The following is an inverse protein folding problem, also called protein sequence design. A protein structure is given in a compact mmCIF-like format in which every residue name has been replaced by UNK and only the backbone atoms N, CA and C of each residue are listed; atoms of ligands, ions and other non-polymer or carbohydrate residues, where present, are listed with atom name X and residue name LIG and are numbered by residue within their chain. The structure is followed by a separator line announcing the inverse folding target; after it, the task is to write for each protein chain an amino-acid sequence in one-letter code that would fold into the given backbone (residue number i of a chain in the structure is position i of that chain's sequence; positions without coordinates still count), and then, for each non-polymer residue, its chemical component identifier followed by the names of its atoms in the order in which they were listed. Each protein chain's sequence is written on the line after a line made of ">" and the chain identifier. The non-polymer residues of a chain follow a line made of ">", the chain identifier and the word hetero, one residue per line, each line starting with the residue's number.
data_IF_918990673964
#
_entry.id   IF_918990673964
#
_cell.length_a   1.000
_cell.length_b   1.000
_cell.length_c   1.000
_cell.angle_alpha   90.00
_cell.angle_beta   90.00
_cell.angle_gamma   90.00
#
_symmetry.space_group_name_H-M   'P 1'
#
loop_
_entity.id
_entity.type
_entity.pdbx_description
1 polymer ?
#
# COMPACT_ATOMS: atom_id res chain seq x y z
N UNK A 1 -49.52 -38.06 1.78
CA UNK A 1 -49.36 -36.75 1.14
C UNK A 1 -48.46 -37.06 0.28
N UNK A 2 -49.07 -37.50 -1.33
CA UNK A 2 -48.19 -38.01 -2.67
C UNK A 2 -47.03 -36.55 -3.17
N UNK A 3 -45.71 -36.21 -2.96
CA UNK A 3 -45.54 -35.23 -4.10
C UNK A 3 -45.34 -35.91 -5.82
N UNK A 4 -46.01 -35.03 -6.45
CA UNK A 4 -46.71 -35.02 -7.66
C UNK A 4 -45.41 -34.16 -8.65
N UNK A 5 -44.29 -34.77 -9.23
CA UNK A 5 -43.41 -33.78 -10.09
C UNK A 5 -44.34 -34.57 -11.39
N UNK A 6 -44.33 -33.27 -12.50
CA UNK A 6 -44.76 -32.95 -13.49
C UNK A 6 -44.06 -32.79 -14.21
N UNK A 7 -43.45 -33.46 -15.78
CA UNK A 7 -43.05 -32.99 -17.07
C UNK A 7 -42.86 -32.76 -17.86
N UNK A 8 -43.25 -32.25 -18.17
CA UNK A 8 -44.12 -31.79 -20.09
C UNK A 8 -42.87 -32.23 -20.94
N UNK A 9 -42.63 -33.50 -21.28
CA UNK A 9 -42.53 -34.05 -22.69
C UNK A 9 -42.67 -35.70 -22.36
N UNK A 10 -43.49 -36.05 -22.29
CA UNK A 10 -43.55 -38.12 -22.14
C UNK A 10 -44.12 -37.98 -20.74
N UNK A 11 -45.79 -38.58 -21.57
CA UNK A 11 -46.29 -39.96 -20.20
C UNK A 11 -45.64 -40.80 -19.58
N UNK A 12 -44.81 -41.19 -18.44
CA UNK A 12 -44.70 -42.13 -17.65
C UNK A 12 -44.69 -41.84 -16.24
N UNK A 13 -45.45 -43.01 -15.56
CA UNK A 13 -45.57 -42.80 -14.39
C UNK A 13 -44.28 -43.90 -13.48
N UNK A 14 -43.55 -43.39 -12.55
CA UNK A 14 -42.98 -44.46 -11.86
C UNK A 14 -43.17 -44.55 -10.02
N UNK A 15 -43.51 -46.07 -9.67
CA UNK A 15 -43.75 -45.99 -8.21
C UNK A 15 -42.73 -46.38 -7.58
N UNK A 16 -41.95 -46.35 -6.87
CA UNK A 16 -41.08 -47.01 -5.63
C UNK A 16 -41.31 -47.52 -4.88
N UNK A 17 -41.16 -48.95 -3.79
CA UNK A 17 -41.28 -48.57 -2.44
C UNK A 17 -40.17 -48.62 -1.53
N UNK A 18 -40.85 -49.21 -0.22
CA UNK A 18 -40.09 -48.44 0.69
C UNK A 18 -38.85 -49.31 1.53
N UNK A 19 -37.51 -48.65 1.50
CA UNK A 19 -36.53 -48.62 2.10
C UNK A 19 -34.99 -49.03 1.32
N UNK A 20 -34.35 -47.89 2.30
CA UNK A 20 -32.82 -48.40 1.34
C UNK A 20 -31.76 -46.99 0.49
N UNK A 21 -31.02 -46.69 1.51
CA UNK A 21 -29.73 -45.79 1.34
C UNK A 21 -29.78 -44.79 0.67
N UNK A 22 -29.04 -44.00 1.11
CA UNK A 22 -29.03 -42.49 0.69
C UNK A 22 -28.20 -42.08 -0.73
N UNK A 23 -27.91 -43.11 -1.29
CA UNK A 23 -26.97 -43.05 -2.65
C UNK A 23 -27.68 -42.95 -3.81
N UNK A 24 -29.01 -42.50 -4.16
CA UNK A 24 -29.58 -43.05 -5.17
C UNK A 24 -30.23 -41.07 -5.28
N UNK A 25 -30.45 -39.94 -4.10
CA UNK A 25 -30.39 -38.77 -5.03
C UNK A 25 -29.55 -37.79 -5.09
N UNK A 26 -28.17 -38.59 -5.16
CA UNK A 26 -26.89 -37.69 -5.49
C UNK A 26 -26.63 -38.18 -7.02
N UNK A 27 -26.79 -39.08 -7.67
CA UNK A 27 -26.86 -39.49 -9.06
C UNK A 27 -28.20 -38.71 -9.96
N UNK A 28 -29.24 -38.30 -9.23
CA UNK A 28 -30.31 -37.90 -10.40
C UNK A 28 -30.03 -36.07 -10.32
N UNK A 29 -29.46 -35.55 -8.92
CA UNK A 29 -28.49 -34.14 -9.79
C UNK A 29 -27.61 -33.58 -9.78
N UNK A 30 -26.44 -34.65 -10.45
CA UNK A 30 -25.40 -35.16 -10.90
C UNK A 30 -25.96 -35.11 -12.50
N UNK A 31 -27.25 -35.72 -12.82
CA UNK A 31 -27.39 -35.77 -13.91
C UNK A 31 -28.25 -34.43 -14.69
N UNK A 32 -28.53 -33.73 -13.74
CA UNK A 32 -29.66 -32.11 -14.04
C UNK A 32 -28.64 -31.41 -14.38
N UNK A 33 -27.66 -31.18 -13.65
CA UNK A 33 -26.55 -30.16 -13.59
C UNK A 33 -25.29 -30.45 -14.64
N UNK A 34 -25.14 -31.75 -15.65
CA UNK A 34 -24.52 -31.86 -16.62
C UNK A 34 -25.18 -31.39 -17.91
N UNK A 35 -26.45 -31.29 -17.94
CA UNK A 35 -27.02 -31.03 -19.21
C UNK A 35 -27.77 -29.75 -18.99
N UNK A 36 -27.62 -28.63 -18.06
CA UNK A 36 -27.83 -27.35 -18.00
C UNK A 36 -26.74 -26.32 -18.88
N UNK A 37 -25.39 -26.55 -18.13
CA UNK A 37 -24.19 -26.38 -18.38
C UNK A 37 -23.77 -26.68 -19.41
N UNK A 38 -24.32 -27.70 -20.38
CA UNK A 38 -23.52 -27.60 -21.57
C UNK A 38 -24.44 -26.50 -23.01
N UNK A 39 -25.54 -26.27 -22.26
CA UNK A 39 -26.89 -25.57 -23.43
C UNK A 39 -26.22 -23.79 -23.03
N UNK A 40 -25.98 -23.65 -21.86
CA UNK A 40 -25.82 -22.50 -21.70
C UNK A 40 -24.27 -21.65 -22.24
N UNK A 41 -23.47 -22.56 -21.98
CA UNK A 41 -22.18 -21.89 -22.58
C UNK A 41 -22.12 -22.15 -24.19
N UNK A 42 -22.91 -22.55 -25.18
CA UNK A 42 -23.08 -22.02 -26.36
C UNK A 42 -23.72 -21.44 -27.09
N UNK A 43 -24.54 -20.40 -26.38
CA UNK A 43 -25.45 -19.54 -27.04
C UNK A 43 -24.92 -17.96 -26.22
N UNK A 44 -23.89 -17.67 -25.72
CA UNK A 44 -23.42 -16.42 -25.52
C UNK A 44 -22.13 -16.12 -25.69
N UNK A 45 -21.61 -16.82 -26.92
CA UNK A 45 -20.22 -16.50 -27.22
C UNK A 45 -20.74 -15.72 -28.76
N UNK A 46 -21.20 -15.83 -29.77
CA UNK A 46 -21.74 -15.74 -31.20
C UNK A 46 -22.20 -13.97 -31.06
N UNK A 47 -23.05 -13.81 -30.29
CA UNK A 47 -24.45 -12.51 -30.02
C UNK A 47 -23.28 -11.21 -29.53
N UNK A 48 -22.03 -11.58 -28.60
CA UNK A 48 -21.03 -10.44 -27.94
C UNK A 48 -20.06 -10.07 -29.12
N UNK A 49 -19.34 -11.09 -30.18
CA UNK A 49 -18.61 -10.80 -31.37
C UNK A 49 -19.33 -10.16 -31.97
N UNK A 50 -20.40 -10.05 -32.46
CA UNK A 50 -21.72 -9.10 -33.34
C UNK A 50 -21.32 -7.79 -33.14
N UNK A 51 -21.88 -8.33 -31.78
CA UNK A 51 -22.19 -6.84 -30.76
C UNK A 51 -21.29 -5.97 -30.75
N UNK A 52 -19.68 -6.51 -30.44
CA UNK A 52 -18.44 -5.69 -30.34
C UNK A 52 -18.03 -4.87 -31.94
N UNK A 53 -18.08 -5.81 -32.44
CA UNK A 53 -17.82 -5.85 -34.06
C UNK A 53 -18.81 -4.76 -34.63
N UNK A 54 -19.77 -4.30 -34.46
CA UNK A 54 -21.27 -3.31 -34.88
C UNK A 54 -20.96 -2.23 -33.67
N UNK A 55 -20.73 -2.38 -32.55
CA UNK A 55 -19.86 -1.07 -31.56
C UNK A 55 -18.92 -0.53 -32.26
N UNK A 56 -17.77 -1.01 -32.54
CA UNK A 56 -16.51 -0.88 -33.04
C UNK A 56 -16.24 0.25 -34.15
N UNK A 57 -17.26 -0.60 -35.13
CA UNK A 57 -16.92 -0.06 -36.66
C UNK A 57 -18.35 1.29 -37.02
N UNK A 58 -19.29 1.89 -35.67
CA UNK A 58 -20.05 3.10 -35.21
C UNK A 58 -19.23 3.68 -34.42
N UNK A 59 -18.49 3.35 -33.72
CA UNK A 59 -17.29 4.54 -33.32
C UNK A 59 -15.98 4.81 -33.69
N UNK A 60 -15.96 4.09 -35.06
CA UNK A 60 -14.44 4.16 -35.80
C UNK A 60 -15.11 5.62 -36.88
N UNK A 61 -16.23 5.43 -37.31
CA UNK A 61 -16.48 6.60 -38.80
C UNK A 61 -16.93 7.97 -37.78
N UNK A 62 -17.76 7.75 -36.34
CA UNK A 62 -17.66 8.99 -35.67
C UNK A 62 -16.08 9.98 -35.32
N UNK A 63 -15.46 9.28 -34.80
CA UNK A 63 -13.82 9.78 -34.30
C UNK A 63 -13.06 10.09 -35.50
N UNK A 64 -13.26 9.77 -37.12
CA UNK A 64 -12.38 10.13 -38.31
C UNK A 64 -12.71 11.45 -39.05
N UNK A 65 -14.12 12.09 -38.72
CA UNK A 65 -14.62 13.17 -39.05
C UNK A 65 -14.40 14.70 -37.94
N UNK A 66 -13.49 14.48 -36.91
CA UNK A 66 -13.39 15.41 -35.95
C UNK A 66 -11.65 16.06 -35.85
N UNK A 67 -11.05 15.51 -36.74
CA UNK A 67 -9.94 16.23 -35.99
C UNK A 67 -8.97 15.70 -37.57
N UNK A 68 -8.17 16.68 -38.04
CA UNK A 68 -7.38 17.22 -39.51
C UNK A 68 -6.43 18.36 -38.57
N UNK A 69 -5.09 18.05 -38.56
CA UNK A 69 -4.39 19.21 -38.11
C UNK A 69 -3.87 20.12 -38.67
N UNK A 70 -3.85 21.45 -38.19
CA UNK A 70 -3.45 22.66 -38.24
C UNK A 70 -3.56 23.54 -37.49
N UNK A 71 -3.01 24.40 -36.79
CA UNK A 71 -2.74 25.48 -36.43
C UNK A 71 -3.68 26.83 -36.35
N UNK A 72 -4.27 27.52 -35.12
CA UNK A 72 -4.22 29.21 -34.95
C UNK A 72 -4.69 29.00 -33.68
N UNK A 73 -4.16 30.46 -33.41
CA UNK A 73 -4.23 31.14 -32.21
C UNK A 73 -5.77 31.74 -32.22
N UNK A 74 -6.18 32.36 -30.69
CA UNK A 74 -6.63 33.00 -30.12
C UNK A 74 -8.53 33.30 -30.96
N UNK A 75 -9.93 33.07 -29.72
CA UNK A 75 -10.49 33.73 -29.42
C UNK A 75 -11.94 32.79 -29.23
N UNK A 76 -12.47 34.44 -27.89
CA UNK A 76 -13.94 33.71 -27.59
C UNK A 76 -14.59 32.62 -26.62
N UNK A 77 -14.45 32.82 -25.46
CA UNK A 77 -15.41 33.81 -24.55
C UNK A 77 -16.81 33.40 -25.67
N UNK A 78 -17.35 33.01 -24.47
CA UNK A 78 -19.09 33.21 -25.05
C UNK A 78 -19.82 31.94 -25.53
N UNK A 79 -20.70 31.90 -24.70
CA UNK A 79 -22.07 30.37 -25.50
C UNK A 79 -21.62 29.33 -25.22
N UNK A 80 -22.39 28.92 -24.07
CA UNK A 80 -23.61 28.48 -23.91
C UNK A 80 -24.09 27.62 -22.05
N UNK A 81 -24.48 28.71 -21.83
CA UNK A 81 -25.55 28.50 -20.74
C UNK A 81 -26.89 28.77 -22.05
N UNK A 82 -27.58 27.66 -21.98
CA UNK A 82 -29.46 27.71 -22.36
C UNK A 82 -29.83 26.90 -22.85
N UNK A 83 -31.08 26.45 -22.29
CA UNK A 83 -32.66 25.48 -22.26
C UNK A 83 -32.00 24.18 -22.65
N UNK A 84 -32.64 23.40 -22.05
CA UNK A 84 -34.10 22.96 -21.70
C UNK A 84 -34.74 22.84 -20.58
N UNK A 85 -36.02 23.48 -20.81
CA UNK A 85 -37.12 23.05 -19.38
C UNK A 85 -37.82 21.79 -19.42
N UNK A 86 -38.69 20.80 -18.96
CA UNK A 86 -39.56 20.45 -18.26
C UNK A 86 -39.70 19.15 -17.68
N UNK A 87 -40.45 19.17 -16.92
CA UNK A 87 -41.96 19.33 -16.47
C UNK A 87 -42.12 18.30 -15.01
N UNK A 88 -42.52 18.57 -14.16
CA UNK A 88 -44.28 19.09 -13.58
C UNK A 88 -44.15 19.17 -11.87
N UNK A 89 -45.19 19.45 -11.90
CA UNK A 89 -46.38 19.65 -11.15
C UNK A 89 -46.03 19.79 -9.61
N UNK A 90 -46.57 21.42 -8.82
CA UNK A 90 -47.99 21.58 -8.16
C UNK A 90 -47.60 21.63 -6.80
N UNK A 91 -48.26 22.41 -5.94
CA UNK A 91 -48.54 23.88 -6.26
C UNK A 91 -49.14 24.58 -5.00
N UNK A 92 -50.04 25.85 -4.93
CA UNK A 92 -50.67 26.31 -3.78
C UNK A 92 -50.28 27.29 -2.96
N UNK A 93 -50.22 28.36 -3.56
CA UNK A 93 -50.56 29.16 -2.67
C UNK A 93 -50.25 29.65 -1.48
N UNK A 94 -49.52 30.84 -0.59
CA UNK A 94 -51.19 32.46 -0.57
C UNK A 94 -50.49 33.14 -0.83
N UNK A 95 -50.27 34.67 -1.45
CA UNK A 95 -50.50 35.84 -1.14
C UNK A 95 -50.39 36.72 -0.20
N UNK A 96 -49.28 37.61 -0.04
CA UNK A 96 -49.44 39.29 -0.33
C UNK A 96 -50.26 40.09 1.02
N UNK A 97 -49.46 40.84 1.74
CA UNK A 97 -50.01 41.90 2.37
C UNK A 97 -48.64 43.02 1.56
N UNK A 98 -49.42 44.41 1.77
CA UNK A 98 -49.56 45.40 1.06
C UNK A 98 -49.62 46.37 2.36
N UNK A 99 -49.02 47.56 1.68
CA UNK A 99 -49.19 48.69 3.00
C UNK A 99 -47.81 49.22 3.98
N UNK A 100 -47.14 49.76 3.94
CA UNK A 100 -46.73 51.42 4.29
C UNK A 100 -46.65 51.55 5.32
N UNK A 101 -45.89 52.34 5.93
CA UNK A 101 -45.78 53.72 6.98
C UNK A 101 -44.66 54.48 6.50
N UNK A 102 -45.27 55.75 6.60
CA UNK A 102 -44.25 56.70 6.86
C UNK A 102 -43.84 57.27 7.94
N UNK A 103 -42.13 57.99 8.00
CA UNK A 103 -41.94 58.65 9.30
C UNK A 103 -42.37 58.38 10.60
N UNK A 104 -41.33 58.39 11.51
CA UNK A 104 -40.57 59.65 12.45
C UNK A 104 -39.52 59.22 12.79
N UNK A 105 -38.34 60.03 13.13
CA UNK A 105 -37.50 60.48 13.97
C UNK A 105 -36.48 59.43 14.75
N UNK A 106 -35.56 60.24 14.31
CA UNK A 106 -34.35 60.13 15.26
C UNK A 106 -33.14 58.95 14.75
N UNK A 107 -32.07 60.05 13.82
CA UNK A 107 -30.49 59.79 13.76
C UNK A 107 -30.18 59.18 15.03
N UNK A 108 -29.88 57.95 15.57
CA UNK A 108 -29.11 57.25 16.39
C UNK A 108 -28.27 56.57 15.27
N UNK A 109 -26.97 57.21 15.51
CA UNK A 109 -25.34 56.37 14.96
C UNK A 109 -25.02 55.78 16.10
N UNK A 110 -26.35 54.16 16.02
CA UNK A 110 -25.01 53.40 16.73
C UNK A 110 -24.32 53.01 15.79
N UNK A 111 -23.23 53.34 16.54
CA UNK A 111 -21.64 52.82 16.64
C UNK A 111 -21.66 51.07 17.03
N UNK A 112 -22.42 50.15 15.86
CA UNK A 112 -21.56 49.28 16.01
C UNK A 112 -20.45 48.99 15.92
N UNK A 113 -19.28 48.71 16.06
CA UNK A 113 -18.07 47.99 16.31
C UNK A 113 -18.63 46.72 14.77
N UNK A 114 -18.07 47.10 13.94
CA UNK A 114 -18.07 46.50 12.68
C UNK A 114 -16.36 45.72 13.20
N UNK A 115 -16.60 44.76 14.35
CA UNK A 115 -15.95 43.83 14.33
C UNK A 115 -15.79 43.61 12.89
N UNK A 116 -13.82 43.76 12.16
CA UNK A 116 -13.69 43.14 10.60
C UNK A 116 -12.98 41.90 11.17
N UNK A 117 -14.17 40.61 11.93
CA UNK A 117 -13.42 39.16 11.45
C UNK A 117 -12.42 39.58 10.18
N UNK A 118 -10.88 39.60 10.50
CA UNK A 118 -10.18 39.19 9.69
C UNK A 118 -10.57 37.89 9.53
N UNK A 119 -10.68 37.69 8.23
CA UNK A 119 -10.91 36.17 7.53
C UNK A 119 -10.13 35.65 7.30
N UNK A 120 -9.29 34.82 8.32
CA UNK A 120 -7.66 34.42 7.78
C UNK A 120 -8.11 33.30 6.35
N UNK A 121 -7.09 34.41 5.83
CA UNK A 121 -7.12 33.61 4.10
C UNK A 121 -6.60 32.23 4.42
N UNK A 122 -6.92 31.52 4.38
CA UNK A 122 -6.67 30.17 4.88
C UNK A 122 -5.71 29.41 3.68
N UNK A 123 -4.78 29.29 3.81
CA UNK A 123 -3.63 29.17 2.98
C UNK A 123 -3.97 27.80 2.49
N UNK A 124 -4.28 27.81 1.09
CA UNK A 124 -4.44 26.26 0.65
C UNK A 124 -3.28 25.19 0.71
N UNK A 125 -3.68 23.77 1.42
CA UNK A 125 -2.87 22.97 1.72
C UNK A 125 -1.61 22.55 0.42
N UNK A 126 -0.87 22.55 1.01
CA UNK A 126 0.48 21.65 0.12
C UNK A 126 0.67 20.77 0.03
N UNK A 127 -0.03 20.32 -1.15
CA UNK A 127 -0.17 18.98 -1.67
C UNK A 127 1.34 18.35 -1.80
N UNK A 128 0.92 16.82 -1.39
CA UNK A 128 2.49 15.96 -1.36
C UNK A 128 2.19 14.52 -1.71
N UNK A 129 3.17 13.77 -2.94
CA UNK A 129 2.55 12.50 -2.93
C UNK A 129 3.56 11.70 -2.49
N UNK A 130 3.03 10.98 -1.44
CA UNK A 130 3.81 9.58 -1.01
C UNK A 130 3.37 8.79 -1.41
N UNK A 131 4.97 8.04 -2.16
CA UNK A 131 4.88 6.74 -2.56
C UNK A 131 5.32 5.47 -1.64
N UNK A 132 4.45 4.53 -1.71
CA UNK A 132 4.52 3.19 -0.76
C UNK A 132 5.94 2.23 -1.37
N UNK A 133 6.38 1.83 -0.77
CA UNK A 133 7.56 1.05 -1.06
C UNK A 133 7.09 -0.71 -1.58
N UNK A 134 5.71 -0.98 -1.38
CA UNK A 134 5.47 -2.28 -1.20
C UNK A 134 3.79 -2.36 -1.30
N UNK A 135 2.94 -3.13 -1.12
CA UNK A 135 1.68 -3.53 -0.43
C UNK A 135 1.43 -2.89 0.44
N UNK A 136 -0.14 -2.27 0.43
CA UNK A 136 -0.36 -1.71 1.91
C UNK A 136 -0.31 -3.09 2.77
N UNK A 137 0.22 -2.71 4.28
CA UNK A 137 0.23 -3.28 5.38
C UNK A 137 -0.21 -2.14 6.51
N UNK A 138 0.64 -3.34 7.64
CA UNK A 138 0.56 -2.91 9.74
C UNK A 138 2.07 -2.01 8.90
N UNK A 139 3.01 -2.34 8.67
CA UNK A 139 4.31 -1.75 8.62
C UNK A 139 4.04 0.03 7.79
N UNK A 140 3.13 0.41 7.29
CA UNK A 140 2.70 1.48 6.41
C UNK A 140 1.89 2.42 7.39
N UNK A 141 1.36 1.91 8.44
CA UNK A 141 0.31 2.64 9.17
C UNK A 141 1.12 4.47 9.88
N UNK A 142 1.81 4.36 9.52
CA UNK A 142 2.42 5.76 9.93
C UNK A 142 1.82 6.98 8.76
N UNK A 143 1.93 6.37 7.57
CA UNK A 143 1.53 7.14 6.20
C UNK A 143 -0.45 7.43 6.46
N UNK A 144 -1.19 6.25 6.59
CA UNK A 144 -1.88 5.96 6.77
C UNK A 144 -2.77 6.83 8.34
N UNK A 145 -2.00 6.99 9.23
CA UNK A 145 -2.33 7.93 10.25
C UNK A 145 -2.04 9.25 9.98
N UNK A 146 -0.86 9.65 9.37
CA UNK A 146 -0.68 10.95 9.15
C UNK A 146 -1.78 11.53 8.28
N UNK A 147 -2.33 10.88 7.10
CA UNK A 147 -3.76 10.86 6.74
C UNK A 147 -4.72 11.22 7.30
N UNK A 148 -5.40 10.12 7.92
CA UNK A 148 -6.69 9.89 8.64
C UNK A 148 -6.72 10.42 9.92
N UNK A 149 -6.01 10.05 10.35
CA UNK A 149 -5.82 11.25 12.21
C UNK A 149 -5.45 12.62 11.63
N UNK A 150 -5.11 12.85 10.77
CA UNK A 150 -5.07 14.85 10.61
C UNK A 150 -4.15 14.90 10.55
N UNK A 151 -2.93 14.16 10.93
CA UNK A 151 -1.30 15.29 11.63
C UNK A 151 -1.23 15.74 10.20
N UNK A 152 -0.98 14.79 8.88
CA UNK A 152 -0.76 16.10 7.78
C UNK A 152 -1.15 17.01 7.97
N UNK A 153 -2.75 17.15 8.10
CA UNK A 153 -3.78 18.22 7.50
C UNK A 153 -3.30 19.08 8.84
N UNK A 154 -2.98 19.04 9.79
CA UNK A 154 -2.91 19.66 10.87
C UNK A 154 -1.39 20.48 10.48
N UNK A 155 -0.41 19.75 10.06
CA UNK A 155 0.64 20.37 9.24
C UNK A 155 0.24 21.49 7.81
N UNK A 156 -1.07 21.73 7.48
CA UNK A 156 -1.34 22.42 6.26
C UNK A 156 -0.61 21.49 5.31
N UNK A 157 -1.06 20.04 5.28
CA UNK A 157 -0.52 19.12 3.69
C UNK A 157 -1.88 18.01 3.14
N UNK A 158 -1.82 18.44 2.21
CA UNK A 158 -2.95 17.49 1.35
C UNK A 158 -1.87 16.42 0.47
N UNK A 159 -1.44 14.81 1.79
CA UNK A 159 -1.35 14.24 0.97
C UNK A 159 -1.60 13.28 0.54
N UNK A 160 -1.64 12.89 -0.92
CA UNK A 160 -2.29 11.25 -1.36
C UNK A 160 -0.97 10.24 -1.31
N UNK A 161 -1.52 9.21 -1.20
CA UNK A 161 -0.79 7.94 -1.01
C UNK A 161 -1.22 7.06 -2.23
N UNK A 162 -0.17 6.73 -3.29
CA UNK A 162 0.17 6.07 -4.32
C UNK A 162 0.76 4.91 -3.81
N UNK A 163 0.24 3.61 -4.84
CA UNK A 163 0.42 2.42 -4.69
C UNK A 163 2.12 2.13 -4.93
N UNK A 164 2.90 1.38 -4.45
CA UNK A 164 4.01 0.26 -4.21
C UNK A 164 3.91 -1.07 -4.44
N UNK A 165 4.99 -1.45 -5.35
CA UNK A 165 5.45 -3.30 -5.64
C UNK A 165 6.74 -3.41 -5.61
N UNK A 166 7.59 -2.61 -4.76
CA UNK A 166 9.22 -2.55 -5.26
C UNK A 166 9.88 -1.41 -4.57
N UNK A 167 10.51 -1.31 -3.43
CA UNK A 167 11.60 0.03 -3.17
C UNK A 167 12.46 0.40 -4.32
N UNK A 168 12.95 -0.31 -5.35
CA UNK A 168 13.35 0.41 -7.05
C UNK A 168 12.27 1.20 -7.48
N UNK A 169 11.17 0.72 -7.80
CA UNK A 169 9.86 0.95 -8.59
C UNK A 169 9.37 2.40 -7.66
N UNK A 170 9.64 2.35 -6.38
CA UNK A 170 9.20 3.45 -5.35
C UNK A 170 10.74 4.50 -5.69
N UNK A 171 11.66 4.25 -5.86
CA UNK A 171 12.73 5.18 -5.51
C UNK A 171 12.91 6.07 -7.27
N UNK A 172 12.39 4.62 -8.36
CA UNK A 172 12.34 5.39 -9.88
C UNK A 172 11.26 6.61 -10.02
N UNK A 173 10.49 6.09 -9.48
CA UNK A 173 9.37 7.15 -9.34
C UNK A 173 9.17 8.36 -8.77
N UNK A 174 9.80 8.40 -7.03
CA UNK A 174 10.62 9.59 -6.85
C UNK A 174 11.34 10.49 -7.65
N UNK A 175 12.82 9.83 -8.06
CA UNK A 175 13.55 10.11 -9.13
C UNK A 175 12.97 11.19 -9.76
N UNK A 176 12.14 10.18 -10.93
CA UNK A 176 11.42 11.02 -11.68
C UNK A 176 10.46 12.11 -11.48
N UNK A 177 9.61 12.71 -10.11
CA UNK A 177 8.99 12.98 -9.54
C UNK A 177 7.66 12.81 -10.22
N UNK A 178 7.58 11.60 -9.89
CA UNK A 178 6.02 11.32 -10.40
C UNK A 178 5.69 10.67 -8.75
N UNK A 179 6.96 11.19 -7.86
CA UNK A 179 6.19 11.20 -6.45
C UNK A 179 6.86 11.79 -5.49
N UNK A 180 6.65 12.68 -4.50
CA UNK A 180 7.68 13.83 -4.04
C UNK A 180 8.29 13.03 -2.83
N UNK A 181 7.63 12.37 -2.08
CA UNK A 181 9.11 11.77 -0.66
C UNK A 181 7.86 10.29 -0.87
N UNK A 182 8.36 9.32 -0.12
CA UNK A 182 7.50 7.64 0.15
C UNK A 182 8.90 6.86 1.08
N UNK A 183 8.78 6.15 1.45
CA UNK A 183 9.58 4.88 1.89
C UNK A 183 10.10 4.11 0.91
N UNK A 184 11.40 3.92 1.11
CA UNK A 184 12.12 2.63 0.44
C UNK A 184 13.48 1.84 1.08
N UNK A 185 13.77 0.71 0.93
CA UNK A 185 15.10 0.53 1.62
C UNK A 185 16.61 0.73 1.21
N UNK A 186 17.21 1.46 2.38
CA UNK A 186 18.02 2.34 2.39
C UNK A 186 19.19 1.74 1.14
N UNK A 187 19.44 0.40 1.27
CA UNK A 187 20.44 -0.09 0.76
C UNK A 187 20.02 0.23 -0.79
N UNK A 188 18.89 -0.35 -1.22
CA UNK A 188 18.35 -0.17 -2.56
C UNK A 188 18.48 1.16 -2.67
N UNK A 189 18.34 1.92 -2.08
CA UNK A 189 18.78 3.62 -2.73
C UNK A 189 20.40 3.83 -2.97
N UNK A 190 21.09 3.36 -1.95
CA UNK A 190 22.29 3.58 -2.17
C UNK A 190 22.75 2.89 -2.77
N UNK A 191 22.55 1.56 -4.03
CA UNK A 191 22.60 1.04 -4.79
C UNK A 191 22.21 1.39 -6.25
N UNK A 192 20.92 2.41 -5.78
CA UNK A 192 20.43 3.23 -6.96
C UNK A 192 21.38 4.25 -7.29
N UNK A 193 22.28 5.00 -6.71
CA UNK A 193 22.66 6.32 -6.35
C UNK A 193 23.55 5.91 -7.59
N UNK A 194 24.72 4.74 -7.12
CA UNK A 194 25.83 3.91 -7.66
C UNK A 194 25.78 3.50 -9.19
N UNK A 195 24.35 2.70 -9.28
CA UNK A 195 24.22 2.07 -10.76
C UNK A 195 23.34 2.98 -11.94
N UNK A 196 23.11 4.28 -11.22
CA UNK A 196 21.32 4.56 -12.04
C UNK A 196 21.71 6.21 -11.81
N UNK A 197 22.65 6.24 -10.73
CA UNK A 197 22.81 7.95 -10.66
C UNK A 197 21.46 8.41 -10.55
N UNK A 198 20.88 7.99 -9.54
CA UNK A 198 19.35 8.77 -9.17
C UNK A 198 19.48 9.78 -8.28
N UNK A 199 18.40 10.88 -8.50
CA UNK A 199 18.75 12.32 -7.67
C UNK A 199 17.57 11.93 -6.48
N UNK A 200 18.04 11.04 -5.74
CA UNK A 200 16.47 10.55 -4.49
C UNK A 200 17.42 10.58 -3.07
N UNK A 201 17.18 10.85 -1.75
CA UNK A 201 18.25 11.34 -0.73
C UNK A 201 17.27 10.59 -0.17
N UNK A 202 17.76 9.75 1.44
CA UNK A 202 16.60 9.31 2.73
C UNK A 202 16.79 10.60 3.48
N UNK A 203 16.12 11.23 3.92
CA UNK A 203 15.57 12.04 4.68
C UNK A 203 15.15 11.93 6.69
N UNK A 204 15.04 10.42 6.85
CA UNK A 204 14.87 9.72 7.91
C UNK A 204 14.67 8.20 7.81
N UNK A 205 15.35 7.79 9.04
CA UNK A 205 15.40 6.47 9.10
C UNK A 205 14.34 5.69 9.63
N UNK A 206 13.51 4.69 8.80
CA UNK A 206 12.07 4.27 9.76
C UNK A 206 12.47 2.65 10.65
N UNK A 207 13.25 1.98 9.77
CA UNK A 207 13.98 0.70 10.97
C UNK A 207 15.58 0.78 11.01
N UNK A 208 16.23 1.33 12.02
CA UNK A 208 17.29 1.13 12.47
C UNK A 208 18.26 -0.41 12.46
N UNK A 209 17.11 -1.40 12.31
CA UNK A 209 17.54 -2.61 11.89
C UNK A 209 17.03 -3.11 10.69
N UNK A 210 17.70 -4.42 9.97
CA UNK A 210 17.60 -4.90 9.06
C UNK A 210 16.18 -5.62 9.38
N UNK A 211 14.88 -5.79 8.66
CA UNK A 211 13.84 -6.52 8.58
C UNK A 211 13.78 -8.46 8.52
N UNK A 212 14.97 -8.56 7.31
CA UNK A 212 14.97 -10.03 6.85
C UNK A 212 14.87 -11.13 7.73
N UNK A 213 14.42 -12.09 7.34
CA UNK A 213 14.32 -12.81 8.45
C UNK A 213 13.98 -14.35 7.16
N UNK A 214 14.53 -15.40 7.82
CA UNK A 214 14.07 -17.15 7.32
C UNK A 214 13.04 -17.25 8.09
N UNK A 215 11.78 -17.89 7.85
CA UNK A 215 10.56 -18.59 8.62
C UNK A 215 10.36 -20.01 8.17
N UNK A 216 10.72 -20.86 9.33
CA UNK A 216 10.59 -22.36 9.17
C UNK A 216 9.14 -22.97 9.87
N UNK A 217 8.29 -24.32 9.93
CA UNK A 217 7.82 -24.13 10.38
C UNK A 217 8.41 -25.05 12.17
N UNK A 218 7.82 -24.77 13.17
CA UNK A 218 8.60 -24.89 14.32
C UNK A 218 9.06 -26.75 14.49
N UNK A 219 7.97 -27.43 13.86
CA UNK A 219 8.24 -29.03 13.80
C UNK A 219 9.38 -29.32 13.00
N UNK A 220 9.78 -28.44 12.43
CA UNK A 220 11.33 -28.55 11.03
C UNK A 220 12.39 -29.11 12.17
N UNK A 221 13.29 -30.04 11.10
CA UNK A 221 14.45 -29.90 11.98
C UNK A 221 15.21 -28.71 12.01
N UNK A 222 15.38 -27.90 10.86
CA UNK A 222 15.57 -26.36 11.06
C UNK A 222 15.65 -25.59 11.90
N UNK A 223 17.10 -25.45 12.77
CA UNK A 223 16.73 -25.07 14.70
C UNK A 223 17.43 -24.13 14.40
N UNK A 224 18.87 -24.12 13.13
CA UNK A 224 19.57 -22.55 12.63
C UNK A 224 19.93 -22.81 11.33
N UNK A 225 20.26 -21.15 11.35
CA UNK A 225 20.10 -21.01 9.51
C UNK A 225 21.18 -21.82 8.78
N UNK A 226 22.00 -22.87 9.58
CA UNK A 226 23.40 -23.56 8.72
C UNK A 226 22.81 -24.53 8.16
N UNK A 227 21.51 -25.00 8.64
CA UNK A 227 20.56 -26.39 9.07
C UNK A 227 19.74 -26.02 7.13
N UNK A 228 19.44 -24.68 6.85
CA UNK A 228 18.90 -24.38 5.41
C UNK A 228 19.77 -25.00 4.28
N UNK A 229 20.79 -25.59 4.42
CA UNK A 229 21.53 -26.52 3.24
C UNK A 229 20.86 -27.72 2.46
N UNK A 230 20.74 -27.53 1.71
CA UNK A 230 19.80 -28.75 0.67
C UNK A 230 18.61 -28.26 0.67
N UNK A 231 17.97 -27.26 1.03
CA UNK A 231 16.51 -26.79 1.36
C UNK A 231 15.92 -26.71 0.87
N UNK A 232 14.72 -26.35 -0.12
CA UNK A 232 13.56 -25.36 -0.37
C UNK A 232 13.66 -23.69 0.50
N UNK A 233 13.46 -23.30 -0.15
CA UNK A 233 13.72 -21.95 -0.44
C UNK A 233 12.76 -21.35 -1.25
N UNK A 234 11.47 -20.29 -0.57
CA UNK A 234 11.02 -19.67 -1.69
C UNK A 234 10.78 -17.79 -0.64
N UNK A 235 10.70 -16.80 -1.81
CA UNK A 235 11.14 -15.77 -1.31
C UNK A 235 9.85 -15.13 -2.70
N UNK A 236 9.66 -13.64 -2.17
CA UNK A 236 9.00 -12.76 -3.11
C UNK A 236 10.21 -12.31 -4.20
N UNK A 237 9.67 -11.77 -5.39
CA UNK A 237 10.96 -11.32 -6.79
C UNK A 237 10.97 -10.25 -6.53
N UNK A 238 10.70 -9.22 -5.75
CA UNK A 238 10.76 -7.75 -5.77
C UNK A 238 11.38 -7.47 -4.09
N UNK A 239 11.18 -8.43 -3.24
CA UNK A 239 12.09 -8.05 -1.91
C UNK A 239 13.06 -7.65 -1.87
N UNK A 240 13.32 -6.61 -1.11
CA UNK A 240 14.78 -6.36 -0.74
C UNK A 240 15.76 -7.72 0.19
N UNK A 241 15.07 -8.44 0.45
CA UNK A 241 15.75 -9.30 1.08
C UNK A 241 16.66 -10.28 -0.24
N UNK A 242 16.64 -10.25 -1.27
CA UNK A 242 17.22 -11.09 -2.22
C UNK A 242 18.68 -10.99 -2.77
N UNK A 243 18.57 -9.34 -2.33
CA UNK A 243 19.59 -8.47 -1.97
C UNK A 243 20.88 -9.01 -1.49
N UNK A 244 20.29 -9.31 -0.47
CA UNK A 244 21.14 -9.64 0.58
C UNK A 244 21.72 -11.16 0.65
N UNK A 245 20.87 -12.16 0.10
CA UNK A 245 20.75 -13.83 0.02
C UNK A 245 21.81 -13.68 -0.28
N UNK A 246 22.82 -13.69 -1.22
CA UNK A 246 23.91 -14.14 -1.52
C UNK A 246 24.92 -14.27 -0.65
N UNK A 247 25.13 -13.14 -0.57
CA UNK A 247 26.35 -12.34 0.91
C UNK A 247 25.73 -13.00 2.11
N UNK A 248 24.78 -12.96 2.58
CA UNK A 248 24.50 -13.31 4.09
C UNK A 248 24.74 -15.07 3.60
N UNK A 249 23.95 -15.38 3.21
CA UNK A 249 24.57 -16.96 2.77
C UNK A 249 25.97 -17.71 3.22
N UNK A 250 27.05 -16.72 2.61
CA UNK A 250 28.36 -16.55 2.74
C UNK A 250 28.86 -16.58 4.25
N UNK A 251 28.30 -15.53 4.64
CA UNK A 251 29.09 -15.24 6.13
C UNK A 251 28.21 -16.14 7.13
N UNK A 252 27.36 -17.26 6.63
CA UNK A 252 26.80 -18.46 7.45
C UNK A 252 27.60 -19.79 6.66
N UNK A 253 28.49 -19.35 5.84
CA UNK A 253 29.38 -20.92 5.24
C UNK A 253 28.22 -20.92 4.07
N UNK A 254 27.56 -21.09 3.61
CA UNK A 254 26.48 -21.68 2.91
C UNK A 254 26.67 -20.54 1.48
N UNK A 255 25.89 -21.15 0.40
CA UNK A 255 26.13 -20.47 -1.38
C UNK A 255 25.29 -20.95 -1.55
N UNK A 256 24.63 -19.84 -2.46
CA UNK A 256 23.07 -20.08 -3.47
C UNK A 256 22.88 -21.64 -3.99
N UNK A 257 24.30 -21.81 -4.31
CA UNK A 257 24.21 -23.75 -4.59
C UNK A 257 23.88 -24.88 -3.41
N UNK A 258 23.86 -23.99 -2.38
CA UNK A 258 23.49 -25.10 -1.14
C UNK A 258 21.93 -25.09 -0.91
N UNK A 259 21.13 -23.70 -1.78
CA UNK A 259 19.49 -24.05 -1.86
C UNK A 259 18.82 -23.86 -2.51
N UNK A 260 17.73 -24.70 -2.50
CA UNK A 260 16.72 -24.12 -4.18
C UNK A 260 15.78 -23.27 -3.93
N UNK A 261 16.23 -22.04 -4.50
CA UNK A 261 15.49 -20.98 -4.36
C UNK A 261 14.35 -20.64 -5.41
N UNK A 262 13.14 -20.67 -5.16
CA UNK A 262 12.11 -20.39 -5.74
C UNK A 262 11.71 -18.68 -5.48
N UNK A 263 10.80 -18.41 -6.56
CA UNK A 263 10.46 -17.33 -6.56
C UNK A 263 9.14 -17.37 -6.67
N UNK A 264 8.02 -16.57 -6.23
CA UNK A 264 6.44 -16.55 -5.76
C UNK A 264 6.05 -15.34 -5.39
N UNK A 265 4.78 -15.03 -5.23
CA UNK A 265 4.22 -13.79 -5.22
C UNK A 265 4.10 -14.27 -3.49
N UNK A 266 4.18 -12.92 -2.93
CA UNK A 266 4.00 -12.69 -1.54
C UNK A 266 3.12 -13.37 -1.04
N UNK A 267 1.77 -13.44 -1.30
CA UNK A 267 0.55 -14.46 -0.64
C UNK A 267 0.79 -15.73 -0.68
N UNK A 268 1.58 -16.19 -1.61
CA UNK A 268 1.56 -17.90 -1.41
C UNK A 268 2.44 -18.22 -0.74
N UNK A 269 3.27 -17.37 -0.04
CA UNK A 269 4.95 -17.94 0.67
C UNK A 269 4.23 -18.46 2.09
N UNK A 270 3.58 -17.83 2.97
CA UNK A 270 2.68 -18.56 3.69
C UNK A 270 2.01 -19.72 4.08
N UNK A 271 1.25 -20.02 2.41
CA UNK A 271 0.70 -20.98 2.66
C UNK A 271 1.44 -22.07 2.24
N UNK A 272 2.48 -21.95 1.63
CA UNK A 272 3.47 -22.99 0.79
C UNK A 272 4.43 -23.58 1.99
N UNK A 273 4.93 -22.48 2.69
CA UNK A 273 5.56 -22.70 4.12
C UNK A 273 4.55 -24.26 4.75
N UNK A 274 3.33 -23.53 5.11
CA UNK A 274 1.80 -24.12 6.03
C UNK A 274 1.88 -26.03 5.60
N UNK A 275 1.91 -25.97 4.21
CA UNK A 275 1.72 -27.22 3.26
C UNK A 275 2.91 -27.62 3.17
N UNK A 276 4.28 -27.26 3.65
CA UNK A 276 5.27 -28.12 2.92
C UNK A 276 5.88 -28.25 1.99
N UNK A 277 5.45 -27.09 1.40
CA UNK A 277 5.67 -27.45 -0.69
C UNK A 277 7.20 -26.26 -0.43
N UNK A 278 7.82 -25.59 0.60
CA UNK A 278 8.55 -25.50 0.56
C UNK A 278 9.20 -25.20 2.01
N UNK A 279 10.41 -25.03 2.35
CA UNK A 279 10.92 -25.77 4.08
C UNK A 279 10.77 -24.56 4.67
N UNK A 280 12.02 -22.95 3.78
CA UNK A 280 11.64 -21.94 4.17
C UNK A 280 11.54 -21.49 3.35
N UNK A 281 10.72 -19.50 4.01
CA UNK A 281 10.66 -18.87 3.28
C UNK A 281 11.21 -17.72 3.84
N UNK A 282 11.26 -16.49 2.97
CA UNK A 282 12.26 -15.05 3.18
C UNK A 282 10.93 -14.41 3.23
N UNK A 283 10.92 -13.67 4.18
CA UNK A 283 10.50 -12.58 4.18
C UNK A 283 10.53 -11.37 5.51
N UNK A 284 9.76 -10.20 5.83
CA UNK A 284 10.51 -9.79 6.33
C UNK A 284 9.75 -9.51 7.70
N UNK A 285 10.21 -9.36 9.14
CA UNK A 285 9.81 -9.46 10.45
C UNK A 285 8.57 -8.75 10.56
N UNK A 286 8.53 -7.68 10.04
CA UNK A 286 7.26 -7.18 10.32
C UNK A 286 6.30 -7.78 9.31
N UNK A 287 6.08 -9.25 9.01
CA UNK A 287 5.01 -10.35 8.29
C UNK A 287 4.69 -11.39 9.63
N UNK A 288 5.60 -11.23 10.73
CA UNK A 288 5.89 -12.53 11.70
C UNK A 288 4.66 -12.66 12.16
N UNK A 289 3.54 -11.97 12.65
CA UNK A 289 2.10 -12.36 12.85
C UNK A 289 1.07 -12.37 11.85
N UNK A 290 1.40 -12.25 10.89
CA UNK A 290 0.23 -12.67 9.48
C UNK A 290 0.63 -14.45 9.17
N UNK A 291 2.17 -14.67 9.35
CA UNK A 291 2.53 -15.92 9.09
C UNK A 291 2.17 -17.06 10.28
N UNK A 292 2.23 -16.78 11.07
CA UNK A 292 2.06 -16.91 13.09
C UNK A 292 0.53 -18.05 12.54
N UNK A 293 -0.38 -16.46 12.63
CA UNK A 293 -1.65 -16.56 12.54
C UNK A 293 -2.17 -17.71 11.22
N UNK A 294 -1.36 -16.96 10.25
CA UNK A 294 -2.29 -18.05 8.87
C UNK A 294 -1.36 -20.03 9.91
N UNK A 295 -0.44 -20.00 9.93
CA UNK A 295 -0.13 -21.08 10.44
C UNK A 295 -0.63 -22.00 11.90
N UNK A 296 -1.09 -20.62 12.72
CA UNK A 296 -1.99 -21.23 13.86
C UNK A 296 -3.34 -21.91 13.79
N UNK A 297 -4.12 -21.25 12.15
CA UNK A 297 -5.25 -21.85 11.55
C UNK A 297 -5.41 -23.12 11.05
N UNK A 298 -4.28 -23.09 10.91
CA UNK A 298 -3.56 -24.89 10.06
C UNK A 298 -2.72 -25.74 11.31
N UNK A 299 -3.35 -25.54 12.48
CA UNK A 299 -3.11 -25.94 13.50
C UNK A 299 -1.18 -26.48 13.37
N UNK A 300 -0.26 -25.44 13.15
CA UNK A 300 1.16 -24.93 13.16
C UNK A 300 1.47 -24.44 13.96
N UNK A 301 3.04 -24.21 13.75
CA UNK A 301 3.67 -23.31 14.53
C UNK A 301 4.73 -22.87 13.73
N UNK A 302 5.59 -21.52 13.62
CA UNK A 302 6.31 -20.70 12.97
C UNK A 302 7.09 -20.58 14.37
N UNK A 303 8.79 -20.79 13.59
CA UNK A 303 9.98 -19.81 13.76
C UNK A 303 10.56 -18.90 12.90
N UNK A 304 11.17 -18.00 13.33
CA UNK A 304 11.46 -17.01 12.05
C UNK A 304 13.03 -16.49 12.70
N UNK A 305 14.65 -16.83 11.99
CA UNK A 305 15.52 -16.97 12.24
C UNK A 305 15.73 -15.20 11.06
N UNK A 306 16.00 -14.30 12.67
CA UNK A 306 16.31 -12.36 11.95
C UNK A 306 17.57 -12.72 11.44
N UNK A 307 18.12 -12.23 10.14
CA UNK A 307 19.52 -11.98 9.98
C UNK A 307 20.18 -11.00 10.54
N UNK A 308 19.47 -9.86 11.21
CA UNK A 308 19.89 -9.23 11.90
C UNK A 308 20.84 -10.12 13.54
N UNK A 309 20.24 -11.22 14.21
CA UNK A 309 21.00 -11.53 14.78
C UNK A 309 21.96 -12.31 14.41
N UNK A 310 22.17 -12.50 13.24
CA UNK A 310 23.43 -13.56 12.46
C UNK A 310 24.53 -12.52 11.68
N UNK A 311 24.36 -11.33 12.38
CA UNK A 311 25.59 -9.91 12.48
C UNK A 311 24.97 -9.32 10.90
N UNK A 312 24.04 -9.14 10.30
CA UNK A 312 23.28 -8.34 8.83
C UNK A 312 22.81 -7.02 9.64
N UNK A 313 23.50 -6.56 10.60
CA UNK A 313 22.78 -5.27 11.57
C UNK A 313 23.07 -3.90 10.40
N UNK A 314 22.26 -4.14 9.15
CA UNK A 314 22.09 -2.53 8.80
C UNK A 314 21.16 -1.92 9.21
N UNK A 315 21.22 -0.83 8.17
CA UNK A 315 19.59 0.02 8.57
C UNK A 315 18.92 -0.58 7.35
N UNK A 316 17.43 -0.69 7.70
CA UNK A 316 16.18 -1.16 6.76
C UNK A 316 15.42 0.05 5.85
N UNK A 317 14.73 0.11 6.15
CA UNK A 317 13.84 1.06 5.30
C UNK A 317 13.85 2.84 5.77
N UNK A 318 13.58 3.70 5.05
CA UNK A 318 13.98 5.34 5.07
C UNK A 318 12.74 5.94 4.41
N UNK A 319 12.09 6.98 4.89
CA UNK A 319 11.73 7.86 4.17
C UNK A 319 12.30 8.36 3.41
N UNK A 320 12.37 8.70 1.97
CA UNK A 320 13.20 9.11 0.51
C UNK A 320 12.23 10.29 0.44
N UNK A 321 13.57 10.84 -0.44
CA UNK A 321 12.75 12.17 -1.07
C UNK A 321 13.62 12.44 -2.40
N UNK A 322 12.72 12.85 -3.59
CA UNK A 322 13.57 13.44 -4.55
C UNK A 322 14.54 14.84 -4.01
N UNK A 323 15.80 14.72 -4.51
CA UNK A 323 16.45 16.11 -4.29
C UNK A 323 16.01 17.63 -4.97
N UNK A 324 15.20 17.46 -5.65
CA UNK A 324 14.53 18.22 -6.37
C UNK A 324 13.43 18.92 -5.59
N UNK A 325 12.40 18.10 -4.64
CA UNK A 325 11.98 18.10 -3.07
C UNK A 325 12.39 19.11 -2.18
N UNK A 326 13.37 17.96 -1.98
CA UNK A 326 14.46 18.49 -0.79
C UNK A 326 14.57 20.17 -1.26
N UNK A 327 15.11 20.80 -2.21
CA UNK A 327 15.47 22.03 -2.68
C UNK A 327 14.48 22.92 -2.97
N UNK A 328 13.16 22.52 -3.32
CA UNK A 328 12.85 23.26 -3.88
C UNK A 328 11.34 23.47 -2.43
N UNK A 329 11.23 22.37 -1.94
CA UNK A 329 10.42 22.34 -0.78
C UNK A 329 10.64 22.09 0.29
N UNK A 330 11.67 22.50 0.93
CA UNK A 330 11.94 22.39 2.39
C UNK A 330 11.54 22.48 3.87
N UNK A 331 11.01 23.24 2.94
CA UNK A 331 9.77 23.65 4.84
C UNK A 331 8.71 22.76 4.28
N UNK A 332 7.72 22.29 3.57
CA UNK A 332 6.89 21.06 3.47
C UNK A 332 7.39 19.90 3.37
N UNK A 333 8.72 19.67 3.10
CA UNK A 333 9.42 18.68 3.69
C UNK A 333 9.43 18.60 5.01
N UNK A 334 9.84 19.11 5.62
CA UNK A 334 9.95 19.27 6.83
C UNK A 334 8.44 19.24 7.86
N UNK A 335 7.60 20.28 7.83
CA UNK A 335 6.33 19.75 8.28
C UNK A 335 5.87 18.30 7.92
N UNK A 336 6.22 17.43 6.21
CA UNK A 336 5.88 16.39 6.51
C UNK A 336 6.26 15.54 7.25
N UNK A 337 8.07 15.57 7.53
CA UNK A 337 8.56 14.83 8.14
C UNK A 337 8.12 15.00 9.83
N UNK A 338 7.58 15.99 10.31
CA UNK A 338 7.31 16.43 12.05
C UNK A 338 5.83 15.12 11.86
N UNK A 339 4.89 15.60 11.23
CA UNK A 339 3.65 15.47 11.08
C UNK A 339 3.93 13.07 10.84
N UNK A 340 4.75 12.97 10.28
CA UNK A 340 5.03 11.69 9.74
C UNK A 340 5.97 11.03 11.20
N UNK A 341 6.63 11.58 11.87
CA UNK A 341 7.19 11.41 12.82
C UNK A 341 5.98 11.26 14.45
N UNK A 342 5.05 11.93 14.41
CA UNK A 342 4.13 12.63 15.17
C UNK A 342 3.14 11.10 14.91
N UNK A 343 2.95 10.62 13.56
CA UNK A 343 2.39 9.48 12.85
C UNK A 343 2.59 8.33 13.49
N UNK A 344 4.39 7.94 14.12
CA UNK A 344 4.92 6.75 14.02
C UNK A 344 4.85 6.75 16.00
N UNK A 345 5.01 7.64 16.31
CA UNK A 345 4.22 7.88 17.68
C UNK A 345 3.01 7.43 18.24
N UNK A 346 2.02 8.14 17.41
CA UNK A 346 0.54 7.83 17.52
C UNK A 346 0.03 6.20 17.72
N UNK A 347 0.97 5.65 16.42
CA UNK A 347 0.71 4.30 16.72
C UNK A 347 1.78 3.40 17.05
N UNK A 348 2.20 3.63 17.86
CA UNK A 348 2.94 2.86 19.26
C UNK A 348 1.86 3.37 20.52
N UNK A 349 1.31 4.44 20.84
CA UNK A 349 0.64 5.12 21.63
C UNK A 349 -1.22 4.14 21.94
N UNK A 350 -1.29 4.38 20.58
CA UNK A 350 -2.78 4.05 20.11
C UNK A 350 -2.88 2.70 18.73
N UNK A 351 -2.17 1.83 19.25
CA UNK A 351 -2.44 0.85 18.09
C UNK A 351 -3.78 0.47 17.08
N UNK A 352 -4.71 0.15 18.45
CA UNK A 352 -6.15 0.11 17.52
C UNK A 352 -6.40 0.89 16.31
N UNK A 353 -6.39 2.39 17.21
CA UNK A 353 -6.89 3.64 15.83
C UNK A 353 -5.98 3.95 15.15
N UNK A 354 -4.41 3.31 15.12
CA UNK A 354 -3.95 3.25 14.15
C UNK A 354 -4.43 2.11 12.74
N UNK A 355 -4.48 0.94 13.09
CA UNK A 355 -5.15 0.18 12.71
C UNK A 355 -6.53 0.70 11.71
N UNK A 356 -7.32 1.04 12.89
CA UNK A 356 -8.61 1.65 11.83
C UNK A 356 -8.16 2.71 10.90
N UNK A 357 -7.19 3.80 10.72
CA UNK A 357 -6.62 4.38 9.98
C UNK A 357 -6.40 3.78 8.63
N UNK A 358 -5.51 2.59 8.60
CA UNK A 358 -4.96 1.62 7.58
C UNK A 358 -6.88 1.09 6.97
N UNK A 359 -7.75 0.14 7.48
CA UNK A 359 -8.27 0.08 7.40
C UNK A 359 -9.54 0.90 6.73
N UNK A 360 -9.63 1.89 7.32
CA UNK A 360 -10.48 3.24 6.28
C UNK A 360 -9.70 3.75 4.61
N UNK A 361 -8.71 3.32 4.50
CA UNK A 361 -8.20 3.61 3.35
C UNK A 361 -8.10 2.22 2.47
N UNK A 362 -7.65 0.76 3.29
CA UNK A 362 -7.89 -0.26 2.53
C UNK A 362 -8.47 -1.35 3.25
N UNK A 363 -9.88 -0.99 3.22
CA UNK A 363 -10.96 -1.90 3.84
C UNK A 363 -10.84 -3.61 3.10
N UNK A 364 -10.32 -3.86 2.33
CA UNK A 364 -9.79 -5.27 1.94
C UNK A 364 -9.12 -5.74 2.69
N UNK A 365 -8.27 -5.43 3.45
CA UNK A 365 -7.20 -6.12 4.40
C UNK A 365 -7.53 -6.54 5.48
N UNK A 366 -6.81 -8.20 6.03
CA UNK A 366 -7.95 -8.32 7.34
C UNK A 366 -6.92 -7.47 8.67
N UNK A 367 -7.67 -7.25 9.33
CA UNK A 367 -7.87 -6.57 10.50
C UNK A 367 -6.53 -6.51 11.55
N UNK A 368 -6.86 -7.78 11.71
CA UNK A 368 -5.86 -8.35 12.72
C UNK A 368 -4.53 -8.46 12.01
N UNK A 369 -4.56 -9.07 10.92
CA UNK A 369 -3.03 -9.07 10.15
C UNK A 369 -2.40 -7.84 9.96
N UNK A 370 -2.84 -6.89 9.89
CA UNK A 370 -2.35 -5.17 9.71
C UNK A 370 -2.07 -4.83 11.33
N UNK A 371 -2.89 -5.45 12.72
CA UNK A 371 -2.71 -4.59 14.04
C UNK A 371 -1.36 -5.63 14.19
N UNK A 372 -1.58 -6.98 13.81
CA UNK A 372 -0.06 -8.15 13.69
C UNK A 372 1.43 -7.50 13.13
N UNK A 373 1.12 -7.06 12.13
CA UNK A 373 2.17 -6.67 10.95
C UNK A 373 2.21 -4.94 11.84
N UNK A 374 2.11 -4.11 12.14
CA UNK A 374 1.70 -2.90 13.07
C UNK A 374 2.49 -3.15 14.10
N UNK A 375 1.96 -4.23 14.80
CA UNK A 375 3.28 -4.35 16.49
C UNK A 375 4.59 -4.84 16.28
N UNK A 376 4.67 -5.90 15.00
CA UNK A 376 5.83 -6.31 14.56
C UNK A 376 7.17 -4.97 13.90
N UNK A 377 6.14 -4.01 13.09
CA UNK A 377 7.10 -2.99 12.85
C UNK A 377 7.53 -1.99 14.29
N UNK A 378 6.88 -2.09 15.24
CA UNK A 378 7.41 -0.98 16.35
C UNK A 378 8.88 -2.07 16.44
N UNK A 379 8.77 -3.14 17.00
CA UNK A 379 9.84 -3.95 17.61
C UNK A 379 10.99 -3.14 16.76
N UNK A 380 11.00 -2.82 15.14
CA UNK A 380 11.92 -2.61 14.64
C UNK A 380 11.91 -1.07 14.79
N UNK A 381 11.09 0.03 15.16
CA UNK A 381 11.05 1.16 14.95
C UNK A 381 11.70 1.60 16.39
N UNK A 382 11.01 1.05 17.25
CA UNK A 382 11.18 0.99 19.19
C UNK A 382 12.20 0.12 19.19
N UNK A 383 13.21 0.48 19.83
CA UNK A 383 14.74 -0.42 20.12
C UNK A 383 15.62 0.38 20.68
N UNK A 384 16.88 -0.50 21.28
CA UNK A 384 18.05 0.42 21.77
C UNK A 384 18.79 1.43 20.82
N UNK A 385 18.81 1.13 19.53
CA UNK A 385 19.04 2.11 18.41
C UNK A 385 18.01 3.62 18.85
N UNK A 386 16.82 3.04 18.93
CA UNK A 386 16.39 4.31 18.90
C UNK A 386 16.04 5.22 20.34
N UNK A 387 15.92 4.55 21.40
CA UNK A 387 16.33 4.83 22.71
C UNK A 387 17.61 5.28 23.18
N UNK A 388 18.87 5.50 22.24
CA UNK A 388 19.64 5.87 22.34
C UNK A 388 19.85 6.59 21.80
N UNK A 389 19.66 6.68 20.43
CA UNK A 389 20.06 7.65 19.54
C UNK A 389 18.75 8.53 18.52
N UNK A 390 17.50 8.27 19.50
CA UNK A 390 16.57 9.20 18.89
C UNK A 390 15.35 8.49 17.75
N UNK A 391 14.30 8.76 17.67
CA UNK A 391 13.34 8.03 16.04
C UNK A 391 14.25 8.87 15.10
N UNK A 392 14.18 8.12 14.29
CA UNK A 392 14.61 8.75 12.55
C UNK A 392 15.91 9.32 12.60
N UNK A 393 17.07 8.78 13.15
CA UNK A 393 18.51 9.12 13.59
C UNK A 393 19.48 8.48 12.52
N UNK A 394 20.38 9.06 11.91
CA UNK A 394 21.64 8.57 10.87
C UNK A 394 22.88 8.33 11.54
N UNK A 395 22.71 7.46 11.83
CA UNK A 395 24.32 7.29 12.60
C UNK A 395 25.64 7.21 11.54
N UNK A 396 26.39 7.86 11.36
CA UNK A 396 27.34 7.84 10.23
C UNK A 396 27.92 6.49 10.48
N UNK A 397 28.38 5.99 11.82
CA UNK A 397 29.08 4.70 11.62
C UNK A 397 28.31 3.30 10.67
N UNK A 398 26.82 3.79 11.20
CA UNK A 398 25.99 2.42 10.65
C UNK A 398 25.49 2.84 9.31
N UNK A 399 25.53 4.25 9.29
CA UNK A 399 25.46 3.97 7.86
C UNK A 399 26.64 3.44 6.56
N UNK A 400 27.86 3.83 7.23
CA UNK A 400 28.78 3.63 6.49
C UNK A 400 29.10 1.89 6.28
N UNK A 401 28.69 0.97 7.88
CA UNK A 401 28.82 -0.13 7.37
C UNK A 401 27.85 -0.53 6.35
N UNK A 402 26.39 -0.07 6.67
CA UNK A 402 25.50 -0.52 5.63
C UNK A 402 26.04 -0.25 4.34
N UNK A 403 26.55 0.54 3.84
CA UNK A 403 27.26 1.58 2.60
C UNK A 403 28.14 -0.18 2.37
N UNK A 404 29.08 -0.04 2.64
CA UNK A 404 30.40 -1.35 2.82
C UNK A 404 29.54 -2.56 2.67
N UNK A 405 28.48 -3.06 3.32
CA UNK A 405 28.11 -4.23 2.38
C UNK A 405 27.09 -4.21 1.39
N UNK A 406 26.58 -3.19 1.32
CA UNK A 406 25.46 -3.22 0.14
C UNK A 406 26.48 -3.38 -1.39
N UNK A 407 27.46 -2.40 -0.83
CA UNK A 407 28.77 -2.34 -2.24
C UNK A 407 29.35 -3.52 -2.64
N UNK A 408 29.45 -4.34 -1.37
CA UNK A 408 30.11 -6.04 -1.28
C UNK A 408 29.04 -6.82 -1.85
N UNK A 409 27.70 -6.67 -1.30
CA UNK A 409 26.73 -7.90 -2.13
C UNK A 409 26.06 -7.41 -3.69
N UNK A 410 26.42 -6.42 -4.09
CA UNK A 410 26.43 -5.99 -5.30
C UNK A 410 27.35 -5.83 -6.39
N UNK A 411 28.83 -5.94 -5.68
CA UNK A 411 30.13 -5.87 -6.17
C UNK A 411 30.14 -4.51 -7.13
N UNK A 412 29.68 -3.63 -5.99
CA UNK A 412 30.04 -2.31 -6.86
C UNK A 412 30.85 -1.22 -5.89
N UNK A 413 31.67 -0.60 -6.56
CA UNK A 413 33.01 0.22 -5.93
C UNK A 413 32.04 1.32 -5.04
N UNK A 414 32.99 0.75 -3.42
CA UNK A 414 32.25 1.06 -2.19
C UNK A 414 32.74 2.84 -2.36
N UNK A 415 33.60 3.43 -2.88
CA UNK A 415 33.99 4.77 -2.95
C UNK A 415 33.27 5.74 -4.16
N UNK A 416 32.82 4.58 -4.73
CA UNK A 416 31.44 5.61 -6.15
C UNK A 416 30.57 6.79 -5.33
N UNK A 417 30.23 6.87 -4.34
CA UNK A 417 29.52 7.38 -3.08
C UNK A 417 29.88 7.35 -1.86
N UNK A 418 29.50 8.25 -1.02
CA UNK A 418 30.00 8.49 0.54
C UNK A 418 28.97 7.88 0.99
N UNK A 419 28.85 7.18 2.33
CA UNK A 419 27.70 6.57 2.65
C UNK A 419 26.50 8.00 3.28
N UNK A 420 27.61 8.65 3.53
CA UNK A 420 26.58 10.48 3.83
C UNK A 420 25.80 11.26 2.96
N UNK A 421 26.44 10.57 1.27
CA UNK A 421 25.70 11.34 0.51
C UNK A 421 24.43 10.91 0.33
N UNK A 422 24.31 9.74 0.71
CA UNK A 422 22.64 9.19 0.20
C UNK A 422 21.67 9.98 1.41
N UNK A 423 21.86 10.63 2.32
CA UNK A 423 21.26 11.11 3.15
C UNK A 423 21.03 12.63 3.29
N UNK A 424 20.11 13.17 3.87
CA UNK A 424 19.94 14.59 4.18
C UNK A 424 19.36 14.50 5.17
N UNK A 425 20.34 14.58 6.40
CA UNK A 425 20.16 15.15 7.89
C UNK A 425 19.74 16.52 8.22
N UNK A 426 19.27 17.23 9.06
CA UNK A 426 18.58 18.30 9.60
C UNK A 426 16.79 18.34 9.30
N UNK A 427 16.30 17.71 8.88
CA UNK A 427 14.45 18.03 8.94
C UNK A 427 14.38 17.03 9.79
N UNK A 428 15.19 16.22 10.73
CA UNK A 428 14.94 15.51 12.06
C UNK A 428 15.03 16.06 13.37
N UNK A 429 16.09 16.52 13.13
CA UNK A 429 17.26 17.27 14.28
C UNK A 429 16.75 18.40 15.03
N UNK A 430 15.81 19.28 14.33
CA UNK A 430 15.51 20.59 14.85
C UNK A 430 14.15 20.42 15.41
N UNK A 431 13.55 19.74 16.51
CA UNK A 431 12.35 19.35 17.13
C UNK A 431 13.32 19.05 18.44
N UNK A 432 13.80 20.22 18.95
CA UNK A 432 14.06 20.56 20.24
C UNK A 432 12.85 20.83 21.30
N UNK A 433 12.53 19.82 21.77
CA UNK A 433 10.82 19.71 22.64
C UNK A 433 10.30 18.25 23.28
N UNK A 434 10.92 16.93 22.71
CA UNK A 434 10.68 16.01 23.07
C UNK A 434 12.13 15.29 23.22
N UNK A 435 12.16 14.95 24.73
CA UNK A 435 13.30 14.05 25.28
C UNK A 435 12.77 13.58 26.64
#
# INVERSE_FOLDING_TARGET
>A
MQAKCRNNSDNAFYSFPRNGSSRNLTSCLKGQKKIATSKILRLERADIKSFIRKRFKQGFSTFKQAFPIATFSAAKVAFKSLFKTRLLSAGFLSSSFLSANLLCGSLALLLCPQTLEAKEVQKAPDKVRFQLDWLPGGDKTAIYVCVNKGFCKSEGLDVAIEPGRGGNDAITRIAAGVSDVGAADITALMAARVSANVKVSAVMAIFNKTPHAFYVLSDSPIQKIADIKGKAVATSPFTASNLFLPPFLKTQNLSMDDITLTRVDSGALGPMLITGKTDVIIAWLTDYTRYEEQARIAHKEIKAFPWVESGLDLYGSSLIASDKFISERPDVLTRFIKAYRQSIIFMHEHPDEAVDAVMESVPELDRQSVKGSLLDTLKLIYNDETDQYGLGSFRRDKLQRTWQKTAEALNLDPNAVTAESAVKTGFSENLEGFK
#
